data_IF_628119022616
#
_entry.id   IF_628119022616
#
_cell.length_a   1.000
_cell.length_b   1.000
_cell.length_c   1.000
_cell.angle_alpha   90.00
_cell.angle_beta   90.00
_cell.angle_gamma   90.00
#
_symmetry.space_group_name_H-M   'P 1'
#
loop_
_entity.id
_entity.type
_entity.pdbx_description
1 polymer ?
#
# COMPACT_ATOMS: atom_id res chain seq x y z
N UNK A 1 12.79 -13.98 -23.37
CA UNK A 1 11.87 -12.56 -23.59
C UNK A 1 13.17 -11.32 -23.64
N UNK A 2 13.46 -10.00 -24.38
CA UNK A 2 14.44 -9.62 -24.58
C UNK A 2 14.03 -8.58 -23.48
N UNK A 3 14.78 -8.12 -22.32
CA UNK A 3 14.78 -7.52 -21.32
C UNK A 3 15.11 -5.71 -22.23
N UNK A 4 14.70 -4.78 -22.50
CA UNK A 4 14.88 -3.43 -22.88
C UNK A 4 16.04 -3.43 -21.57
N UNK A 5 17.14 -3.14 -21.48
CA UNK A 5 18.47 -2.93 -20.47
C UNK A 5 18.30 -1.67 -20.61
N UNK A 6 17.38 -0.78 -19.48
CA UNK A 6 17.31 0.58 -19.11
C UNK A 6 18.94 0.90 -18.54
N UNK A 7 19.56 1.91 -18.86
CA UNK A 7 20.26 2.89 -18.52
C UNK A 7 20.46 2.42 -16.89
N UNK A 8 21.72 2.18 -15.87
CA UNK A 8 21.59 1.94 -14.69
C UNK A 8 22.23 2.82 -13.37
N UNK A 9 21.45 4.03 -13.70
CA UNK A 9 22.56 4.94 -12.79
C UNK A 9 22.68 4.73 -11.41
N UNK A 10 23.70 5.00 -10.40
CA UNK A 10 24.30 5.14 -9.06
C UNK A 10 24.06 6.75 -8.41
N UNK A 11 23.77 6.24 -7.24
CA UNK A 11 23.69 7.34 -6.38
C UNK A 11 24.29 7.23 -5.04
N UNK A 12 25.72 7.85 -4.52
CA UNK A 12 26.68 7.92 -4.07
C UNK A 12 25.65 8.43 -2.60
N UNK A 13 24.93 9.03 -2.46
CA UNK A 13 24.33 9.39 -1.81
C UNK A 13 23.61 8.11 -0.71
N UNK A 14 22.35 7.03 -1.57
CA UNK A 14 22.17 5.97 -1.54
C UNK A 14 23.20 4.97 -0.92
N UNK A 15 24.36 4.70 -1.61
CA UNK A 15 25.67 3.83 -1.18
C UNK A 15 26.13 4.29 0.21
N UNK A 16 26.22 5.53 0.81
CA UNK A 16 26.09 5.14 2.59
C UNK A 16 25.52 4.69 2.97
N UNK A 17 24.18 4.36 2.84
CA UNK A 17 23.65 3.13 3.90
C UNK A 17 23.23 1.77 3.24
N UNK A 18 23.35 1.75 2.04
CA UNK A 18 23.27 0.56 1.20
C UNK A 18 23.59 0.36 -0.43
N UNK A 19 22.84 -0.29 -1.27
CA UNK A 19 23.55 -0.94 -2.49
C UNK A 19 23.23 0.71 -3.43
N UNK A 20 24.37 1.43 -4.10
CA UNK A 20 24.19 2.48 -4.51
C UNK A 20 23.63 2.19 -6.27
N UNK A 21 23.55 1.15 -6.88
CA UNK A 21 22.68 1.07 -8.10
C UNK A 21 21.57 1.22 -8.32
N UNK A 22 20.90 1.98 -9.28
CA UNK A 22 19.43 2.23 -9.34
C UNK A 22 18.75 1.11 -10.87
N UNK A 23 17.90 0.42 -10.00
CA UNK A 23 17.32 -0.53 -11.47
C UNK A 23 18.41 -1.54 -11.80
N UNK A 24 18.25 -2.03 -13.01
CA UNK A 24 17.51 -1.91 -13.24
C UNK A 24 15.84 -2.46 -13.10
N UNK A 25 14.68 -1.64 -13.07
CA UNK A 25 13.81 -2.45 -13.05
C UNK A 25 12.83 -3.63 -14.24
N UNK A 26 12.09 -4.35 -14.31
CA UNK A 26 11.57 -4.93 -15.06
C UNK A 26 10.06 -4.53 -15.40
N UNK A 27 9.76 -4.44 -16.54
CA UNK A 27 8.05 -3.83 -16.92
C UNK A 27 7.42 -4.74 -18.46
N UNK A 28 6.65 -5.67 -17.60
CA UNK A 28 5.93 -6.24 -18.40
C UNK A 28 4.34 -5.98 -18.57
N UNK A 29 3.27 -6.80 -19.18
CA UNK A 29 1.83 -6.10 -19.04
C UNK A 29 1.37 -5.56 -18.06
N UNK A 30 1.77 -6.27 -16.52
CA UNK A 30 0.83 -6.27 -15.72
C UNK A 30 1.92 -5.37 -14.91
N UNK A 31 2.84 -5.32 -14.48
CA UNK A 31 3.55 -3.64 -14.35
C UNK A 31 2.82 -2.76 -15.26
N UNK A 32 3.10 -2.34 -16.27
CA UNK A 32 1.88 -1.06 -17.10
C UNK A 32 0.99 -0.80 -16.93
N UNK A 33 0.15 -2.04 -16.88
CA UNK A 33 -1.45 -1.88 -15.91
C UNK A 33 -1.35 -1.28 -15.08
N UNK A 34 -0.83 -2.14 -14.00
CA UNK A 34 -0.74 -1.49 -12.40
C UNK A 34 -0.42 0.01 -12.27
N UNK A 35 1.01 0.49 -13.07
CA UNK A 35 1.19 1.89 -12.88
C UNK A 35 0.18 2.85 -13.85
N UNK A 36 -0.17 2.38 -15.01
CA UNK A 36 -1.43 3.06 -15.88
C UNK A 36 -2.71 3.72 -15.08
N UNK A 37 -2.79 2.26 -14.10
CA UNK A 37 -4.26 2.09 -13.13
C UNK A 37 -4.26 2.79 -12.57
N UNK A 38 -2.50 3.01 -11.84
CA UNK A 38 -2.46 3.67 -10.33
C UNK A 38 -2.42 5.54 -10.34
N UNK A 39 -1.56 5.61 -11.96
CA UNK A 39 -1.68 6.98 -12.19
C UNK A 39 -3.02 7.63 -12.70
N UNK A 40 -4.41 6.81 -13.00
CA UNK A 40 -5.91 7.38 -13.23
C UNK A 40 -5.81 7.62 -11.69
N UNK A 41 -5.81 6.61 -11.03
CA UNK A 41 -6.24 6.67 -9.97
C UNK A 41 -5.83 8.06 -9.16
N UNK A 42 -4.43 8.32 -8.94
CA UNK A 42 -3.95 9.55 -8.55
C UNK A 42 -4.81 10.51 -9.22
N UNK A 43 -4.57 10.67 -10.71
CA UNK A 43 -5.00 11.81 -11.31
C UNK A 43 -6.28 12.34 -11.14
N UNK A 44 -7.29 11.14 -11.12
CA UNK A 44 -9.19 11.04 -10.50
C UNK A 44 -9.00 12.43 -9.15
N UNK A 45 -8.33 11.80 -8.16
CA UNK A 45 -8.23 12.44 -7.29
C UNK A 45 -7.60 13.74 -7.11
N UNK A 46 -6.72 14.02 -7.87
CA UNK A 46 -5.81 15.03 -8.37
C UNK A 46 -6.70 16.32 -8.81
N UNK A 47 -7.38 15.50 -10.03
CA UNK A 47 -8.30 16.72 -10.65
C UNK A 47 -9.45 17.18 -9.92
N UNK A 48 -10.31 16.37 -9.08
CA UNK A 48 -11.00 16.74 -7.87
C UNK A 48 -10.85 17.60 -6.85
N UNK A 49 -9.33 17.46 -6.60
CA UNK A 49 -8.94 18.43 -4.94
C UNK A 49 -8.78 19.92 -6.13
N UNK A 50 -8.39 19.87 -7.39
CA UNK A 50 -8.23 20.88 -8.32
C UNK A 50 -9.46 21.62 -8.29
N UNK A 51 -10.40 20.93 -8.86
CA UNK A 51 -12.01 21.31 -8.55
C UNK A 51 -12.44 22.36 -7.22
N UNK A 52 -11.88 21.82 -6.47
CA UNK A 52 -12.53 21.75 -4.91
C UNK A 52 -11.15 23.15 -4.77
N UNK A 53 -10.29 23.58 -5.07
CA UNK A 53 -9.61 24.72 -5.29
C UNK A 53 -9.85 25.93 -6.04
N UNK A 54 -11.14 25.14 -6.76
CA UNK A 54 -11.74 26.34 -7.63
C UNK A 54 -10.31 26.92 -8.78
N UNK A 55 -9.49 25.73 -9.14
CA UNK A 55 -8.59 26.27 -9.96
C UNK A 55 -7.03 26.89 -9.83
N UNK A 56 -7.57 27.52 -8.43
CA UNK A 56 -6.64 28.25 -8.04
C UNK A 56 -5.09 27.23 -7.17
N UNK A 57 -3.41 27.61 -7.55
CA UNK A 57 -2.72 26.96 -7.24
C UNK A 57 -2.23 27.28 -5.93
N UNK A 58 -2.49 28.47 -5.45
CA UNK A 58 -2.60 28.92 -3.76
C UNK A 58 -3.40 28.36 -2.84
N UNK A 59 -4.80 28.27 -3.24
CA UNK A 59 -5.86 27.91 -2.88
C UNK A 59 -5.57 25.98 -2.54
N UNK A 60 -4.94 25.46 -3.63
CA UNK A 60 -4.67 24.13 -3.58
C UNK A 60 -3.84 23.73 -3.27
N UNK A 61 -2.32 24.51 -2.87
CA UNK A 61 -1.37 24.24 -1.84
C UNK A 61 -1.47 24.36 -0.32
N UNK A 62 -2.56 25.35 -0.14
CA UNK A 62 -2.91 25.59 1.36
C UNK A 62 -4.02 24.26 1.64
N UNK A 63 -4.99 24.55 0.98
CA UNK A 63 -5.91 23.07 1.68
C UNK A 63 -5.81 21.71 1.43
N UNK A 64 -4.62 21.35 0.59
CA UNK A 64 -4.16 20.31 -0.18
C UNK A 64 -4.58 19.19 0.73
N UNK A 65 -4.75 19.43 1.95
CA UNK A 65 -5.01 18.41 3.34
C UNK A 65 -6.43 17.92 3.52
N UNK A 66 -6.76 19.14 3.37
CA UNK A 66 -8.32 19.46 3.29
C UNK A 66 -9.46 18.52 2.16
N UNK A 67 -8.83 18.58 1.30
CA UNK A 67 -9.52 18.31 0.24
C UNK A 67 -10.13 16.72 0.54
N UNK A 68 -10.94 16.70 -0.20
CA UNK A 68 -11.51 14.92 -0.19
C UNK A 68 -12.60 14.50 -1.53
N UNK A 69 -12.33 13.12 -1.97
CA UNK A 69 -12.85 12.60 -2.87
C UNK A 69 -13.97 11.75 -1.92
N UNK A 70 -14.95 12.10 -1.65
CA UNK A 70 -16.41 11.12 -0.51
C UNK A 70 -16.66 10.41 -1.61
N UNK A 71 -17.35 8.63 -0.86
CA UNK A 71 -17.88 7.54 -1.61
C UNK A 71 -19.71 8.64 -1.78
N UNK A 72 -20.23 8.03 -3.04
CA UNK A 72 -21.27 7.90 -2.89
C UNK A 72 -22.19 8.27 -1.19
N UNK A 73 -23.62 8.98 -1.33
CA UNK A 73 -24.22 9.01 -0.23
C UNK A 73 -25.34 7.48 0.16
N UNK A 74 -25.89 7.57 1.22
CA UNK A 74 -26.08 6.64 1.75
C UNK A 74 -27.50 6.24 0.64
N UNK A 75 -28.28 7.04 0.26
CA UNK A 75 -29.43 6.86 -0.77
C UNK A 75 -29.25 5.80 -1.96
N UNK A 76 -27.68 6.12 -2.23
CA UNK A 76 -27.54 5.41 -3.72
C UNK A 76 -26.85 4.10 -3.65
N UNK A 77 -26.92 3.34 -1.55
CA UNK A 77 -26.97 2.44 -1.29
C UNK A 77 -25.87 1.52 -2.56
N UNK A 78 -25.11 0.41 -2.95
CA UNK A 78 -24.51 -0.13 -4.23
C UNK A 78 -24.57 -0.03 -5.24
N UNK A 79 -25.23 1.29 -5.88
CA UNK A 79 -25.54 1.49 -6.84
C UNK A 79 -24.31 2.01 -7.79
N UNK A 80 -24.49 2.41 -9.01
CA UNK A 80 -23.13 2.65 -10.01
C UNK A 80 -23.75 4.13 -10.82
N UNK A 81 -25.06 4.71 -9.96
CA UNK A 81 -25.74 5.75 -10.31
C UNK A 81 -25.47 7.25 -10.04
N UNK A 82 -24.51 7.28 -8.99
CA UNK A 82 -24.47 8.25 -8.21
C UNK A 82 -23.62 9.19 -9.53
N UNK A 83 -24.00 10.72 -9.44
CA UNK A 83 -23.81 11.83 -10.44
C UNK A 83 -22.21 11.59 -10.00
N UNK A 84 -21.38 12.25 -10.84
CA UNK A 84 -19.77 12.11 -11.04
C UNK A 84 -19.52 12.69 -9.96
N UNK A 85 -20.68 14.24 -8.91
CA UNK A 85 -19.87 15.13 -8.27
C UNK A 85 -20.16 14.78 -6.97
N UNK A 86 -21.06 13.29 -6.80
CA UNK A 86 -21.49 13.21 -5.45
C UNK A 86 -21.06 11.36 -5.36
N UNK A 87 -20.01 11.10 -5.73
CA UNK A 87 -19.47 9.43 -5.23
C UNK A 87 -19.40 9.21 -6.39
N UNK A 88 -19.93 9.30 -7.72
CA UNK A 88 -19.36 8.64 -8.94
C UNK A 88 -17.87 8.79 -9.30
N UNK A 89 -17.27 10.26 -8.81
CA UNK A 89 -15.73 9.81 -9.07
C UNK A 89 -15.18 9.19 -8.21
N UNK A 90 -15.84 8.95 -6.90
CA UNK A 90 -14.97 7.81 -6.14
C UNK A 90 -15.22 6.36 -6.50
N UNK A 91 -15.95 5.81 -6.92
CA UNK A 91 -16.56 4.96 -7.88
C UNK A 91 -14.96 4.27 -8.78
N UNK A 92 -14.86 5.55 -9.46
CA UNK A 92 -14.27 5.59 -10.67
C UNK A 92 -12.49 5.34 -10.28
N UNK A 93 -12.09 6.26 -8.92
CA UNK A 93 -10.99 6.43 -8.57
C UNK A 93 -10.89 4.84 -8.43
N UNK A 94 -11.67 4.35 -7.19
CA UNK A 94 -11.66 3.11 -6.44
C UNK A 94 -11.34 1.84 -7.60
N UNK A 95 -12.14 1.86 -8.76
CA UNK A 95 -12.06 0.95 -10.13
C UNK A 95 -10.69 0.86 -10.37
N UNK A 96 -9.99 1.87 -10.74
CA UNK A 96 -8.42 2.29 -11.48
C UNK A 96 -7.69 2.13 -10.21
N UNK A 97 -7.99 1.79 -8.51
CA UNK A 97 -7.09 1.69 -7.58
C UNK A 97 -7.39 0.10 -7.31
N UNK A 98 -8.61 -0.44 -7.35
CA UNK A 98 -8.79 -1.65 -7.36
C UNK A 98 -7.55 -2.69 -8.07
N UNK A 99 -7.74 -2.03 -10.19
CA UNK A 99 -7.09 -2.57 -10.76
C UNK A 99 -5.83 -2.73 -10.63
N UNK A 100 -4.77 -1.78 -10.09
CA UNK A 100 -3.76 -0.77 -10.01
C UNK A 100 -3.42 -2.49 -8.91
N UNK A 101 -3.74 -2.34 -7.65
CA UNK A 101 -3.38 -3.18 -6.81
C UNK A 101 -3.75 -4.56 -7.08
N UNK A 102 -3.99 -5.29 -7.91
CA UNK A 102 -4.20 -6.65 -8.42
C UNK A 102 -3.10 -6.99 -9.06
N UNK A 103 -3.23 -6.20 -10.59
CA UNK A 103 -1.72 -6.19 -11.08
C UNK A 103 -0.55 -6.25 -10.57
N UNK A 104 -0.05 -5.04 -9.48
CA UNK A 104 0.46 -5.32 -8.60
C UNK A 104 0.58 -6.92 -7.74
N UNK A 105 -0.19 -6.96 -7.36
CA UNK A 105 0.00 -8.73 -6.89
C UNK A 105 0.58 -9.87 -7.86
N UNK A 106 -0.12 -9.51 -8.76
CA UNK A 106 -0.06 -10.89 -10.15
C UNK A 106 1.61 -10.35 -10.33
N UNK A 107 1.79 -9.42 -10.61
CA UNK A 107 3.41 -8.79 -10.81
C UNK A 107 4.54 -9.24 -9.88
N UNK A 108 4.04 -9.18 -8.64
CA UNK A 108 4.46 -9.44 -7.19
C UNK A 108 5.40 -11.45 -7.73
N UNK A 109 4.02 -11.64 -7.58
CA UNK A 109 3.75 -13.50 -7.75
C UNK A 109 4.57 -14.02 -9.02
N UNK A 110 4.18 -13.52 -10.26
CA UNK A 110 5.36 -13.91 -11.61
C UNK A 110 6.74 -13.38 -11.31
N UNK A 111 6.73 -12.63 -10.73
CA UNK A 111 8.37 -12.74 -10.69
C UNK A 111 9.25 -13.68 -9.60
N UNK A 112 8.63 -13.91 -8.41
CA UNK A 112 9.00 -14.80 -7.88
C UNK A 112 9.09 -16.30 -8.72
N UNK A 113 7.90 -16.61 -9.42
CA UNK A 113 8.02 -17.41 -10.27
C UNK A 113 8.81 -17.57 -11.60
N UNK A 114 9.22 -16.57 -12.34
CA UNK A 114 10.15 -16.60 -13.33
C UNK A 114 11.57 -16.59 -12.86
N UNK A 115 11.97 -16.28 -11.39
CA UNK A 115 13.49 -17.16 -10.82
C UNK A 115 13.28 -18.43 -10.22
N UNK A 116 11.89 -19.41 -9.84
CA UNK A 116 12.37 -20.39 -9.27
C UNK A 116 11.81 -20.43 -7.62
N UNK A 117 11.92 -18.91 -7.36
CA UNK A 117 11.75 -18.90 -6.05
C UNK A 117 10.12 -18.66 -5.40
N UNK A 118 10.31 -19.50 -3.92
CA UNK A 118 9.18 -19.51 -3.01
C UNK A 118 8.21 -18.58 -3.31
N UNK A 119 6.88 -18.11 -2.73
CA UNK A 119 5.66 -17.33 -3.19
C UNK A 119 5.42 -16.08 -2.08
N UNK A 120 6.34 -16.45 -1.18
CA UNK A 120 6.53 -15.83 0.10
C UNK A 120 5.92 -14.71 0.74
N UNK A 121 6.27 -13.61 -0.80
CA UNK A 121 6.67 -12.35 -0.64
C UNK A 121 4.88 -12.09 -1.12
N UNK A 122 4.40 -12.50 -2.22
CA UNK A 122 2.31 -12.28 -2.46
C UNK A 122 1.99 -13.12 -1.73
N UNK A 123 2.18 -13.91 -1.02
CA UNK A 123 1.58 -14.47 -0.49
C UNK A 123 1.20 -13.05 1.47
N UNK A 124 2.22 -13.08 1.40
CA UNK A 124 2.25 -11.85 2.68
C UNK A 124 1.67 -10.71 2.05
N UNK A 125 2.05 -10.16 1.03
CA UNK A 125 1.47 -9.04 0.13
C UNK A 125 0.44 -9.14 0.69
N UNK A 126 -0.68 -10.25 -0.10
CA UNK A 126 -2.10 -10.41 0.28
C UNK A 126 -2.67 -9.94 1.21
N UNK A 127 -2.28 -10.26 2.45
CA UNK A 127 -2.31 -10.17 4.27
C UNK A 127 -2.64 -8.74 3.91
N UNK A 128 -1.88 -7.58 3.28
CA UNK A 128 -1.83 -6.35 3.42
C UNK A 128 -3.63 -5.99 2.52
N UNK A 129 -3.87 -6.76 1.58
CA UNK A 129 -4.49 -6.54 0.57
C UNK A 129 -5.98 -6.84 1.36
N UNK A 130 -5.75 -7.90 1.82
CA UNK A 130 -7.34 -7.97 3.05
C UNK A 130 -7.85 -6.86 3.46
N UNK A 131 -6.85 -6.43 4.10
CA UNK A 131 -7.28 -5.57 4.94
C UNK A 131 -7.98 -4.35 4.38
N UNK A 132 -7.36 -3.52 3.32
CA UNK A 132 -7.60 -2.67 1.97
C UNK A 132 -8.77 -3.12 1.76
N UNK A 133 -9.49 -4.45 1.16
CA UNK A 133 -10.66 -4.73 0.70
C UNK A 133 -11.36 -4.93 1.61
N UNK A 134 -11.33 -5.20 2.86
CA UNK A 134 -12.59 -5.49 3.93
C UNK A 134 -12.79 -3.60 3.77
N UNK A 135 -12.18 -2.61 4.27
CA UNK A 135 -12.24 -1.47 4.55
C UNK A 135 -12.94 -1.12 2.78
N UNK A 136 -12.32 -1.29 1.92
CA UNK A 136 -12.76 -0.61 0.65
C UNK A 136 -14.17 -1.20 -0.29
N UNK A 137 -14.18 -1.99 0.28
CA UNK A 137 -15.33 -3.03 -0.73
C UNK A 137 -15.98 -3.78 0.20
N UNK A 138 -14.97 -5.37 1.07
CA UNK A 138 -16.04 -5.88 1.83
C UNK A 138 -17.06 -5.72 2.61
N UNK A 139 -16.45 -4.69 3.42
CA UNK A 139 -17.36 -4.39 4.56
C UNK A 139 -18.57 -3.65 3.35
N UNK A 140 -18.36 -2.38 3.08
CA UNK A 140 -19.13 -1.44 2.11
C UNK A 140 -20.13 -2.69 1.62
N UNK A 141 -19.84 -3.64 0.72
CA UNK A 141 -21.04 -4.30 0.66
C UNK A 141 -22.02 -4.91 1.14
N UNK A 142 -21.31 -6.03 2.29
CA UNK A 142 -22.04 -6.60 3.75
C UNK A 142 -22.76 -5.36 4.44
N UNK A 143 -22.79 -3.82 4.34
CA UNK A 143 -23.50 -2.92 4.62
C UNK A 143 -24.34 -2.71 4.18
N UNK A 144 -24.20 -2.43 3.19
CA UNK A 144 -24.90 -2.63 1.43
C UNK A 144 -25.30 -1.40 0.94
N UNK A 145 -24.19 -0.55 0.85
CA UNK A 145 -23.77 0.87 0.51
C UNK A 145 -22.66 1.41 0.64
N UNK A 146 -22.24 1.92 -0.33
CA UNK A 146 -20.53 2.74 -0.28
C UNK A 146 -20.17 3.85 0.08
N UNK A 147 -21.41 4.28 0.99
CA UNK A 147 -21.17 5.53 2.07
C UNK A 147 -20.56 5.07 3.43
N UNK A 148 -20.05 3.81 3.52
CA UNK A 148 -19.41 2.99 4.54
C UNK A 148 -18.23 2.94 4.25
N UNK A 149 -17.27 3.20 2.79
CA UNK A 149 -15.87 3.06 2.31
C UNK A 149 -15.20 4.49 3.09
N UNK A 150 -13.54 4.37 3.13
CA UNK A 150 -12.90 5.10 3.20
C UNK A 150 -13.00 6.43 2.37
N UNK A 151 -13.35 7.57 2.62
CA UNK A 151 -12.62 8.52 1.28
C UNK A 151 -11.59 8.98 1.03
N UNK A 152 -11.16 9.64 -0.35
CA UNK A 152 -9.74 9.57 -0.73
C UNK A 152 -9.09 11.25 -0.13
N UNK A 153 -8.81 11.62 0.95
CA UNK A 153 -8.42 12.50 1.83
C UNK A 153 -7.82 12.44 2.77
N UNK A 154 -6.75 13.83 2.58
CA UNK A 154 -5.56 13.59 4.09
C UNK A 154 -5.87 13.57 5.43
N UNK A 155 -7.00 14.29 5.55
CA UNK A 155 -7.34 14.46 7.01
C UNK A 155 -8.73 13.53 7.48
N UNK A 156 -9.48 13.70 5.65
CA UNK A 156 -11.28 13.02 6.41
C UNK A 156 -10.70 11.85 6.14
N UNK A 157 -9.92 10.87 5.40
CA UNK A 157 -9.86 9.17 6.26
C UNK A 157 -8.92 9.45 7.67
N UNK A 158 -8.44 9.89 8.22
CA UNK A 158 -7.88 10.24 9.78
C UNK A 158 -9.18 10.16 10.62
N UNK A 159 -10.42 11.81 9.97
CA UNK A 159 -11.78 11.78 10.46
C UNK A 159 -12.09 10.24 10.50
N UNK A 160 -12.52 9.70 9.44
CA UNK A 160 -13.48 8.28 8.98
C UNK A 160 -12.73 7.61 10.26
N UNK A 161 -11.89 7.55 10.57
CA UNK A 161 -10.85 6.10 11.10
C UNK A 161 -11.33 6.80 12.50
N UNK A 162 -11.06 8.06 12.97
CA UNK A 162 -11.57 8.39 14.29
C UNK A 162 -13.35 7.83 14.47
N UNK A 163 -13.95 8.28 13.78
CA UNK A 163 -15.04 8.33 13.54
C UNK A 163 -15.73 6.65 13.41
N UNK A 164 -15.34 5.65 12.49
CA UNK A 164 -15.54 4.41 12.92
C UNK A 164 -15.21 4.12 14.64
N UNK A 165 -14.39 4.41 14.92
CA UNK A 165 -14.25 3.89 16.33
C UNK A 165 -15.25 4.41 17.23
N UNK A 166 -15.55 5.49 16.82
CA UNK A 166 -16.84 6.12 18.07
C UNK A 166 -18.11 5.62 17.87
N UNK A 167 -18.41 5.34 16.45
CA UNK A 167 -19.75 4.63 15.97
C UNK A 167 -19.98 3.25 16.34
N UNK A 168 -19.02 2.02 16.26
CA UNK A 168 -18.47 0.81 17.13
C UNK A 168 -18.44 0.85 18.69
N UNK A 169 -18.31 1.75 18.95
CA UNK A 169 -18.32 1.67 20.54
C UNK A 169 -17.08 1.30 21.11
N UNK A 170 -16.21 2.18 20.98
CA UNK A 170 -14.43 2.05 20.72
C UNK A 170 -14.04 0.99 20.61
N UNK A 171 -12.89 1.20 19.75
CA UNK A 171 -12.26 -0.18 19.15
C UNK A 171 -11.19 -0.75 19.86
N UNK A 172 -10.47 -0.31 20.95
CA UNK A 172 -10.23 -0.76 22.35
C UNK A 172 -10.44 -2.10 22.43
N UNK A 173 -12.07 -2.26 22.62
CA UNK A 173 -12.50 -3.57 23.23
C UNK A 173 -12.82 -4.08 22.38
N UNK A 174 -12.39 -4.26 21.10
CA UNK A 174 -12.41 -5.03 20.12
C UNK A 174 -11.15 -5.96 19.89
N UNK A 175 -11.11 -7.36 20.35
CA UNK A 175 -9.99 -8.20 20.44
C UNK A 175 -9.02 -8.24 19.38
N UNK A 176 -9.72 -8.49 17.95
CA UNK A 176 -8.81 -8.22 17.01
C UNK A 176 -7.96 -7.28 16.69
N UNK A 177 -8.56 -5.81 17.08
CA UNK A 177 -7.99 -4.69 17.25
C UNK A 177 -6.60 -4.51 18.07
N UNK A 178 -6.75 -5.58 19.06
CA UNK A 178 -5.96 -5.52 20.20
C UNK A 178 -4.86 -6.61 19.69
N UNK A 179 -5.02 -7.14 19.03
CA UNK A 179 -3.99 -8.36 18.05
C UNK A 179 -3.34 -7.54 17.19
N UNK A 180 -3.97 -6.76 16.25
CA UNK A 180 -3.76 -6.16 15.49
C UNK A 180 -2.29 -5.09 16.09
N UNK A 181 -2.58 -4.22 16.76
CA UNK A 181 -1.56 -3.43 18.04
C UNK A 181 -0.69 -4.33 18.53
N UNK A 182 -0.95 -5.48 19.24
CA UNK A 182 0.20 -6.23 19.52
C UNK A 182 1.44 -7.00 18.34
N UNK A 183 0.81 -7.20 17.10
CA UNK A 183 2.03 -7.99 16.24
C UNK A 183 2.47 -6.37 15.25
N UNK A 184 1.55 -5.79 15.45
CA UNK A 184 2.49 -3.90 14.91
C UNK A 184 3.42 -3.66 15.37
N UNK A 185 3.21 -3.42 17.37
CA UNK A 185 4.37 -3.49 18.06
C UNK A 185 5.37 -4.83 17.98
N UNK A 186 4.81 -5.53 18.22
CA UNK A 186 6.09 -7.01 17.67
C UNK A 186 6.68 -6.78 16.49
N UNK A 187 6.21 -6.29 15.28
CA UNK A 187 7.08 -6.43 14.28
C UNK A 187 8.45 -4.84 14.57
N UNK A 188 8.24 -4.40 15.59
CA UNK A 188 8.53 -3.00 15.35
C UNK A 188 9.99 -3.32 15.93
N UNK A 189 9.62 -4.73 17.63
CA UNK A 189 10.86 -5.22 18.46
C UNK A 189 11.12 -6.06 17.70
N UNK A 190 10.64 -6.64 17.14
CA UNK A 190 11.31 -8.23 16.31
C UNK A 190 12.74 -7.64 15.31
N UNK A 191 11.91 -6.50 14.13
CA UNK A 191 12.78 -5.80 13.20
C UNK A 191 14.30 -5.20 13.96
N UNK A 192 14.18 -4.43 15.24
CA UNK A 192 14.91 -3.38 16.08
C UNK A 192 15.79 -5.01 16.66
N UNK A 193 15.43 -5.70 17.07
CA UNK A 193 16.10 -7.07 17.50
C UNK A 193 16.76 -7.75 16.59
N UNK A 194 16.40 -8.59 14.86
CA UNK A 194 16.66 -8.80 14.32
C UNK A 194 18.19 -7.88 13.50
N UNK A 195 17.68 -7.01 13.53
CA UNK A 195 18.82 -5.83 12.72
C UNK A 195 19.80 -5.67 13.27
N UNK A 196 19.83 -5.32 15.06
CA UNK A 196 20.55 -5.48 15.66
C UNK A 196 21.48 -6.50 16.18
N UNK A 197 21.23 -7.52 15.79
CA UNK A 197 21.98 -9.18 15.82
C UNK A 197 22.79 -8.97 14.85
N UNK A 198 21.96 -8.84 13.49
CA UNK A 198 22.68 -9.42 11.87
C UNK A 198 23.91 -8.01 12.12
N UNK A 199 23.54 -6.61 12.83
CA UNK A 199 24.86 -5.95 12.58
C UNK A 199 25.88 -6.19 13.69
N UNK A 200 25.41 -6.91 14.95
CA UNK A 200 26.75 -6.96 16.10
C UNK A 200 27.10 -8.19 15.56
N UNK A 201 27.15 -9.32 14.58
CA UNK A 201 27.42 -10.81 14.17
C UNK A 201 28.05 -9.89 12.37
N UNK A 202 28.06 -8.54 12.05
CA UNK A 202 28.34 -8.59 10.98
C UNK A 202 30.01 -9.10 10.80
N UNK A 203 30.71 -8.20 11.55
CA UNK A 203 32.26 -8.68 11.74
C UNK A 203 32.52 -10.43 11.42
N UNK A 204 31.53 -11.16 11.71
CA UNK A 204 31.49 -12.67 10.79
C UNK A 204 30.37 -13.24 10.01
N UNK A 205 30.55 -12.15 9.14
CA UNK A 205 29.95 -12.46 8.13
C UNK A 205 27.77 -12.41 8.06
N UNK A 206 27.49 -12.33 9.36
CA UNK A 206 26.22 -12.54 9.40
C UNK A 206 24.59 -12.35 8.53
N UNK A 207 25.14 -11.60 7.72
CA UNK A 207 24.23 -10.60 7.10
C UNK A 207 24.21 -11.85 5.79
N UNK A 208 25.10 -12.68 5.78
CA UNK A 208 25.26 -13.68 4.62
C UNK A 208 23.96 -15.02 4.83
N UNK A 209 22.90 -14.69 5.13
CA UNK A 209 22.37 -15.56 5.66
C UNK A 209 21.68 -16.83 4.93
N UNK A 210 21.60 -16.95 3.84
CA UNK A 210 21.44 -18.30 3.13
C UNK A 210 22.82 -19.00 3.41
N UNK A 211 23.70 -18.49 3.40
CA UNK A 211 25.07 -19.62 3.45
C UNK A 211 25.07 -19.81 4.83
N UNK A 212 24.47 -19.20 5.61
CA UNK A 212 24.72 -19.64 7.29
C UNK A 212 23.23 -20.47 7.59
N UNK A 213 22.43 -20.38 6.63
CA UNK A 213 21.09 -21.42 6.90
C UNK A 213 21.91 -22.66 6.06
N UNK A 214 22.74 -22.90 4.66
CA UNK A 214 22.93 -23.94 4.20
C UNK A 214 23.97 -24.47 5.20
N UNK A 215 24.70 -24.11 5.82
CA UNK A 215 26.13 -24.21 6.17
C UNK A 215 26.37 -23.25 7.47
N UNK A 216 25.82 -23.68 9.13
CA UNK A 216 26.16 -23.35 10.26
C UNK A 216 27.31 -22.52 10.67
N UNK A 217 27.37 -21.50 10.42
CA UNK A 217 29.46 -20.66 10.69
C UNK A 217 28.94 -20.22 12.74
N UNK A 218 29.84 -19.28 12.77
CA UNK A 218 30.33 -18.56 13.90
C UNK A 218 29.49 -17.65 14.36
N UNK A 219 28.90 -16.99 13.21
CA UNK A 219 27.60 -15.80 13.30
C UNK A 219 26.38 -16.40 13.70
N UNK A 220 25.99 -17.72 13.74
CA UNK A 220 24.59 -18.28 13.51
C UNK A 220 24.85 -19.14 15.06
N UNK A 221 26.15 -19.10 15.74
CA UNK A 221 25.76 -19.99 16.94
C UNK A 221 26.11 -19.24 18.44
N UNK A 222 25.94 -18.05 18.42
CA UNK A 222 25.84 -17.58 19.19
C UNK A 222 24.73 -16.91 19.83
#
# INVERSE_FOLDING_TARGET
MPTVRAWVPFSTLIGWFGNAQLGPIYLGSLGVLSLFSGFLWFFTIGIWFWYQAGWDPAVFMRDLFYFSLEPPAPEYGLSFAAPLKEGGLWLIASFFMFVSVWAWWGRVYLRAQALGMGKHTGWAFLSAIWLWMVLGFIRPIMMGSWSEAVPYGIFSHLDWTNNFSLVHGNLFYNPFHGLSIAFLYGSALLFAMHGATILAVSRFGGERELEQIADRGTAASG
#
